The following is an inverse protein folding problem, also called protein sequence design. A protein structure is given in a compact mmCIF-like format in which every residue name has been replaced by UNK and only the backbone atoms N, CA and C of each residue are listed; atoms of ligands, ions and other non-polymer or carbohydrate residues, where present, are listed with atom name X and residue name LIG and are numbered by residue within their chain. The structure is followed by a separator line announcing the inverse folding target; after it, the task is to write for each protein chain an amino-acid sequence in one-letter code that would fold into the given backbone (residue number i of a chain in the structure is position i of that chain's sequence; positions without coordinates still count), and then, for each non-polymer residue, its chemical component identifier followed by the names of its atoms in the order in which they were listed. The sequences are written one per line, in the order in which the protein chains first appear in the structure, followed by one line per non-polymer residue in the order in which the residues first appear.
data_IF_074384727496
#
_entry.id   IF_074384727496
#
_cell.length_a   1.000
_cell.length_b   1.000
_cell.length_c   1.000
_cell.angle_alpha   90.00
_cell.angle_beta   90.00
_cell.angle_gamma   90.00
#
_symmetry.space_group_name_H-M   'P 1'
#
loop_
_entity.id
_entity.type
_entity.pdbx_description
1 polymer ?
#
# COMPACT_ATOMS: atom_id res chain seq x y z
N UNK A 1 16.12 -7.16 -2.38
CA UNK A 1 15.63 -7.92 -1.22
C UNK A 1 14.55 -9.64 -1.16
N UNK A 2 15.65 -10.39 -1.11
CA UNK A 2 15.31 -11.67 -0.77
C UNK A 2 15.13 -12.43 0.49
N UNK A 3 14.10 -11.60 1.30
CA UNK A 3 13.97 -11.96 2.66
C UNK A 3 13.07 -13.24 3.28
N UNK A 4 12.29 -13.83 2.05
CA UNK A 4 12.04 -14.73 2.63
C UNK A 4 11.93 -16.24 1.53
N UNK A 5 13.19 -16.20 0.75
CA UNK A 5 13.34 -17.10 0.46
C UNK A 5 12.39 -17.78 -0.86
N UNK A 6 11.34 -16.96 -1.39
CA UNK A 6 10.27 -16.77 -2.49
C UNK A 6 10.54 -16.96 -3.68
N UNK A 7 10.32 -17.54 -4.91
CA UNK A 7 11.01 -17.10 -6.24
C UNK A 7 10.43 -15.62 -6.36
N UNK A 8 10.96 -14.81 -7.27
CA UNK A 8 10.62 -13.50 -7.53
C UNK A 8 9.33 -13.48 -8.61
N UNK A 9 8.35 -13.07 -8.64
CA UNK A 9 7.40 -12.83 -9.48
C UNK A 9 7.32 -11.03 -9.67
N UNK A 10 6.89 -10.77 -10.89
CA UNK A 10 6.46 -9.70 -11.48
C UNK A 10 4.81 -9.46 -11.28
N UNK A 11 4.53 -8.34 -11.19
CA UNK A 11 3.08 -8.40 -11.53
C UNK A 11 3.05 -6.44 -12.34
N UNK A 12 1.69 -6.44 -13.60
CA UNK A 12 2.19 -5.31 -14.19
C UNK A 12 0.14 -5.22 -14.22
N UNK A 13 0.06 -4.17 -14.60
CA UNK A 13 -1.52 -3.78 -14.55
C UNK A 13 -1.88 -3.36 -16.06
N UNK A 14 -2.55 -4.27 -17.10
CA UNK A 14 -2.48 -4.42 -18.13
C UNK A 14 -3.65 -3.57 -18.75
N UNK A 15 -4.66 -3.52 -18.23
CA UNK A 15 -5.80 -3.10 -18.44
C UNK A 15 -6.67 -2.28 -17.27
N UNK A 16 -7.18 -1.12 -17.36
CA UNK A 16 -8.09 -0.40 -16.34
C UNK A 16 -9.13 0.47 -17.12
N UNK A 17 -10.13 -0.03 -17.03
CA UNK A 17 -11.53 0.59 -17.04
C UNK A 17 -12.61 1.43 -16.22
N UNK A 18 -12.85 2.45 -16.32
CA UNK A 18 -14.20 2.83 -15.49
C UNK A 18 -15.14 2.03 -15.53
N UNK A 19 -16.10 1.67 -14.84
CA UNK A 19 -16.89 0.94 -14.75
C UNK A 19 -17.83 2.43 -14.62
N UNK A 20 -18.52 2.52 -13.36
CA UNK A 20 -18.73 4.07 -12.41
C UNK A 20 -18.89 4.12 -11.60
N UNK A 21 -19.15 5.71 -10.52
CA UNK A 21 -18.36 5.62 -9.74
C UNK A 21 -16.76 5.81 -9.16
N UNK A 22 -16.50 5.10 -8.03
CA UNK A 22 -14.86 4.71 -7.94
C UNK A 22 -14.94 3.30 -7.91
N UNK A 23 -15.44 2.67 -9.32
CA UNK A 23 -15.19 1.15 -9.45
C UNK A 23 -14.72 1.30 -10.92
N UNK A 24 -13.54 0.31 -10.82
CA UNK A 24 -13.03 0.25 -12.17
C UNK A 24 -12.72 -1.24 -12.32
N UNK A 25 -12.35 -1.78 -13.14
CA UNK A 25 -12.13 -3.48 -13.96
C UNK A 25 -10.88 -3.08 -13.93
N UNK A 26 -10.34 -3.32 -13.79
CA UNK A 26 -8.53 -3.91 -13.81
C UNK A 26 -7.92 -5.48 -14.12
N UNK A 27 -7.15 -5.46 -14.88
CA UNK A 27 -6.94 -6.64 -15.71
C UNK A 27 -5.17 -6.69 -15.06
N UNK A 28 -4.78 -7.85 -14.18
CA UNK A 28 -3.55 -7.78 -13.82
C UNK A 28 -2.76 -8.49 -14.72
N UNK A 29 -0.92 -8.56 -15.17
CA UNK A 29 -0.63 -9.77 -15.55
C UNK A 29 0.63 -10.24 -14.45
N UNK A 30 0.56 -11.40 -13.95
CA UNK A 30 1.63 -11.80 -12.87
C UNK A 30 2.70 -12.54 -13.46
N UNK A 31 3.87 -12.67 -13.76
CA UNK A 31 4.71 -13.62 -14.57
C UNK A 31 5.99 -13.38 -13.18
N UNK A 32 6.60 -14.59 -12.90
CA UNK A 32 7.82 -15.36 -12.27
C UNK A 32 9.14 -15.45 -13.19
N UNK A 33 10.00 -15.09 -12.69
CA UNK A 33 11.48 -15.66 -13.03
C UNK A 33 11.79 -16.97 -13.19
N UNK A 34 10.77 -18.28 -13.10
CA UNK A 34 11.31 -19.35 -13.36
C UNK A 34 9.64 -20.11 -13.47
N UNK A 35 9.33 -21.23 -14.44
CA UNK A 35 7.89 -21.43 -14.51
C UNK A 35 7.94 -22.65 -13.64
N UNK A 36 6.55 -22.80 -12.93
CA UNK A 36 6.08 -23.79 -11.97
C UNK A 36 4.88 -24.58 -12.45
N UNK A 37 5.18 -25.67 -12.77
CA UNK A 37 4.01 -26.53 -13.31
C UNK A 37 3.13 -26.21 -12.31
N UNK A 38 1.52 -26.16 -13.01
CA UNK A 38 0.24 -26.20 -12.39
C UNK A 38 0.04 -27.47 -11.79
N UNK A 39 0.64 -28.69 -11.78
CA UNK A 39 0.48 -29.80 -10.53
C UNK A 39 0.93 -29.76 -8.91
N UNK A 40 1.84 -28.45 -9.04
CA UNK A 40 2.28 -28.14 -7.42
C UNK A 40 1.49 -27.66 -6.57
N UNK A 41 0.32 -26.50 -7.56
CA UNK A 41 -0.60 -25.81 -6.95
C UNK A 41 -1.52 -26.34 -6.42
N UNK A 42 -2.01 -26.12 -5.07
CA UNK A 42 -3.17 -26.43 -4.65
C UNK A 42 -4.25 -24.83 -4.60
N UNK A 43 -3.98 -23.79 -4.42
CA UNK A 43 -4.54 -22.56 -4.18
C UNK A 43 -3.95 -21.43 -4.71
N UNK A 44 -4.80 -20.69 -5.38
CA UNK A 44 -4.24 -18.99 -5.75
C UNK A 44 -5.29 -18.51 -5.51
N UNK A 45 -5.36 -17.56 -5.23
CA UNK A 45 -6.15 -16.07 -5.01
C UNK A 45 -5.96 -14.52 -4.84
N UNK A 46 -6.63 -13.73 -5.11
CA UNK A 46 -6.29 -12.64 -4.56
C UNK A 46 -7.40 -12.08 -3.00
N UNK A 47 -6.76 -11.58 -2.15
CA UNK A 47 -7.05 -11.13 -1.52
C UNK A 47 -7.20 -9.74 -0.89
N UNK A 48 -7.98 -9.32 0.18
CA UNK A 48 -7.65 -7.84 0.74
C UNK A 48 -8.27 -6.87 -0.41
N UNK A 49 -8.93 -7.25 -1.18
CA UNK A 49 -9.51 -6.31 -2.71
C UNK A 49 -10.82 -5.47 -1.84
N UNK A 50 -9.95 -4.42 -1.91
CA UNK A 50 -11.44 -3.18 -2.05
C UNK A 50 -12.31 -3.27 -3.22
N UNK A 51 -13.22 -3.84 -3.18
CA UNK A 51 -13.81 -3.93 -4.53
C UNK A 51 -15.31 -4.84 -3.96
N UNK A 52 -16.11 -4.84 -4.97
CA UNK A 52 -17.41 -5.78 -4.98
C UNK A 52 -17.31 -7.19 -4.48
N UNK A 53 -16.27 -7.51 -4.44
CA UNK A 53 -16.16 -8.92 -3.89
C UNK A 53 -14.45 -8.33 -3.59
N UNK A 54 -14.12 -8.83 -2.22
CA UNK A 54 -12.98 -8.86 -1.30
C UNK A 54 -11.33 -9.78 -1.25
N UNK A 55 -12.43 -11.00 -2.05
CA UNK A 55 -11.67 -12.25 -2.67
C UNK A 55 -11.76 -12.73 -4.34
N UNK A 56 -10.71 -13.22 -4.66
CA UNK A 56 -10.91 -13.33 -5.87
C UNK A 56 -10.25 -14.83 -6.71
N UNK A 57 -10.93 -15.61 -6.24
CA UNK A 57 -10.38 -17.23 -6.09
C UNK A 57 -10.05 -17.87 -8.30
N UNK A 58 -8.65 -17.77 -8.06
CA UNK A 58 -8.38 -18.49 -9.47
C UNK A 58 -8.28 -19.49 -9.47
N UNK A 59 -7.79 -20.18 -9.05
CA UNK A 59 -7.68 -21.40 -8.91
C UNK A 59 -7.65 -21.98 -7.32
N UNK A 60 -8.30 -23.69 -7.30
CA UNK A 60 -8.95 -24.08 -6.02
C UNK A 60 -9.40 -25.18 -6.24
N UNK A 61 -9.03 -26.66 -5.62
CA UNK A 61 -9.80 -27.52 -6.04
C UNK A 61 -10.80 -27.54 -4.67
N UNK A 62 -10.55 -26.92 -3.83
CA UNK A 62 -12.09 -27.09 -2.61
C UNK A 62 -13.34 -26.42 -3.13
N UNK A 63 -12.84 -24.99 -3.49
CA UNK A 63 -13.46 -24.21 -4.66
C UNK A 63 -13.76 -24.63 -6.18
N UNK A 64 -13.90 -25.82 -6.68
CA UNK A 64 -13.67 -25.58 -7.97
C UNK A 64 -13.36 -24.57 -8.74
N UNK A 65 -12.98 -24.07 -8.46
CA UNK A 65 -12.08 -22.56 -9.54
C UNK A 65 -11.23 -23.03 -10.09
N UNK A 66 -11.13 -22.63 -11.38
CA UNK A 66 -9.73 -23.31 -12.43
C UNK A 66 -9.66 -22.56 -13.33
N UNK A 67 -9.40 -20.97 -12.94
CA UNK A 67 -9.57 -19.78 -14.12
C UNK A 67 -8.18 -19.81 -14.70
N UNK A 68 -6.99 -20.45 -14.29
CA UNK A 68 -5.76 -19.99 -14.53
C UNK A 68 -5.22 -21.80 -15.13
N UNK A 69 -4.01 -21.67 -16.20
CA UNK A 69 -3.15 -23.16 -16.67
C UNK A 69 -2.30 -22.75 -16.02
N UNK A 70 -1.65 -21.68 -15.32
CA UNK A 70 0.15 -21.78 -14.92
C UNK A 70 -0.20 -20.69 -14.07
N UNK A 71 0.35 -21.28 -12.64
CA UNK A 71 0.69 -20.33 -11.81
C UNK A 71 2.01 -19.37 -11.45
N UNK A 72 2.60 -18.98 -13.07
CA UNK A 72 3.80 -18.76 -13.03
C UNK A 72 3.90 -17.39 -14.30
N UNK A 73 2.88 -17.28 -14.63
CA UNK A 73 2.47 -17.09 -15.61
C UNK A 73 0.92 -16.45 -16.32
N UNK A 74 0.23 -15.55 -15.68
CA UNK A 74 -1.02 -15.99 -15.45
C UNK A 74 -1.69 -13.85 -15.54
N UNK A 75 -2.81 -14.01 -16.09
CA UNK A 75 -3.88 -12.40 -16.05
C UNK A 75 -5.04 -12.68 -15.03
N UNK A 76 -5.68 -11.84 -14.77
CA UNK A 76 -7.10 -11.93 -14.07
C UNK A 76 -7.69 -10.48 -14.00
N UNK A 77 -8.72 -10.65 -14.33
CA UNK A 77 -9.69 -9.25 -14.13
C UNK A 77 -10.71 -9.37 -12.99
N UNK A 78 -10.43 -8.42 -12.38
CA UNK A 78 -11.52 -7.91 -10.90
C UNK A 78 -11.87 -6.35 -11.14
N UNK A 79 -12.91 -6.10 -10.35
CA UNK A 79 -13.15 -5.02 -9.90
C UNK A 79 -12.70 -4.63 -8.03
N UNK A 80 -12.21 -3.12 -8.71
CA UNK A 80 -12.06 -2.65 -7.35
C UNK A 80 -12.33 -0.98 -7.39
N UNK A 81 -12.57 -0.35 -5.93
CA UNK A 81 -13.06 0.55 -5.73
C UNK A 81 -11.90 1.41 -5.24
N UNK A 82 -11.42 2.58 -6.09
CA UNK A 82 -10.47 3.40 -5.77
C UNK A 82 -10.76 4.69 -6.31
N UNK A 83 -10.30 5.90 -5.16
CA UNK A 83 -10.97 6.84 -4.88
C UNK A 83 -9.51 8.08 -5.20
N UNK A 84 -9.77 9.56 -5.40
CA UNK A 84 -9.37 10.12 -6.22
C UNK A 84 -8.09 10.81 -5.26
N UNK A 85 -7.31 11.15 -5.41
CA UNK A 85 -5.77 11.55 -4.34
C UNK A 85 -6.59 13.23 -4.38
N UNK A 86 -5.47 14.03 -3.58
CA UNK A 86 -5.83 15.04 -3.13
C UNK A 86 -5.74 16.03 -4.52
N UNK A 87 -5.19 15.84 -5.35
CA UNK A 87 -5.14 16.27 -6.59
C UNK A 87 -6.11 16.39 -7.84
N UNK A 88 -7.28 15.41 -7.27
CA UNK A 88 -8.55 15.14 -7.65
C UNK A 88 -8.77 14.48 -9.41
N UNK A 89 -7.33 13.87 -9.86
CA UNK A 89 -7.26 13.53 -11.25
C UNK A 89 -6.65 12.31 -11.06
N UNK A 90 -5.84 11.86 -10.10
CA UNK A 90 -5.23 10.48 -9.75
C UNK A 90 -5.41 10.02 -9.13
N UNK A 91 -5.88 8.06 -8.82
CA UNK A 91 -6.23 7.37 -8.41
C UNK A 91 -5.61 6.78 -8.29
N UNK A 92 -5.51 5.89 -7.12
CA UNK A 92 -4.53 4.70 -6.68
C UNK A 92 -5.22 3.39 -6.82
N UNK A 93 -4.40 2.67 -7.16
CA UNK A 93 -5.04 1.30 -7.06
C UNK A 93 -5.13 0.64 -5.27
N UNK A 94 -5.84 0.37 -5.09
CA UNK A 94 -5.97 -0.24 -3.86
C UNK A 94 -5.38 -1.05 -3.40
N UNK A 95 -4.17 -1.11 -2.28
CA UNK A 95 -3.24 -2.45 -2.34
C UNK A 95 -4.35 -3.62 -1.92
N UNK A 96 -3.67 -4.74 -2.49
CA UNK A 96 -4.38 -6.32 -2.39
C UNK A 96 -3.43 -7.26 -2.05
N UNK A 97 -3.44 -8.23 -1.67
CA UNK A 97 -2.34 -9.59 -1.65
C UNK A 97 -2.89 -10.59 -2.63
N UNK A 98 -2.09 -11.43 -3.10
CA UNK A 98 -1.90 -12.73 -4.11
C UNK A 98 -1.48 -14.26 -2.90
N UNK A 99 -2.26 -14.56 -2.93
CA UNK A 99 -2.23 -15.26 -1.75
C UNK A 99 -1.95 -16.86 -2.42
N UNK A 100 -0.52 -17.16 -2.30
CA UNK A 100 -0.29 -18.67 -3.09
C UNK A 100 0.31 -19.92 -2.27
N UNK A 101 -0.78 -21.05 -2.39
CA UNK A 101 -0.68 -22.22 -1.72
C UNK A 101 -0.09 -23.64 -2.44
N UNK A 102 1.50 -24.06 -3.21
CA UNK A 102 2.12 -24.62 -3.42
C UNK A 102 2.33 -25.90 -1.96
N UNK A 103 2.30 -27.37 -2.48
CA UNK A 103 2.75 -28.44 -2.22
C UNK A 103 1.52 -28.85 -0.87
N UNK A 104 0.13 -28.24 -0.88
CA UNK A 104 -0.50 -28.33 -0.17
C UNK A 104 -1.57 -29.20 -0.74
N UNK A 105 -2.45 -30.12 0.50
CA UNK A 105 -3.47 -31.36 -0.43
C UNK A 105 -3.06 -32.49 -0.77
N UNK A 106 -3.38 -32.76 -2.11
CA UNK A 106 -2.90 -33.64 -2.93
C UNK A 106 -1.76 -33.16 -3.37
N UNK A 107 -1.30 -31.83 -3.29
CA UNK A 107 -0.51 -31.14 -4.61
C UNK A 107 0.88 -31.34 -3.48
N UNK A 108 1.05 -32.12 -2.64
CA UNK A 108 2.21 -32.38 -1.47
C UNK A 108 2.85 -33.55 -1.75
N UNK A 109 1.89 -34.38 -2.76
CA UNK A 109 2.69 -35.67 -3.40
C UNK A 109 3.84 -35.05 -4.10
N UNK A 110 4.21 -34.01 -4.84
CA UNK A 110 5.01 -33.65 -5.59
C UNK A 110 6.41 -32.60 -5.17
N UNK A 111 6.53 -32.92 -3.55
CA UNK A 111 7.81 -32.13 -2.73
C UNK A 111 9.01 -32.69 -3.02
N UNK A 112 9.54 -33.75 -3.35
CA UNK A 112 10.55 -34.41 -3.92
C UNK A 112 11.46 -33.42 -5.03
N UNK A 113 10.31 -32.76 -5.94
CA UNK A 113 11.01 -32.35 -7.00
C UNK A 113 11.05 -31.30 -7.02
N UNK A 114 10.16 -30.34 -5.86
CA UNK A 114 10.47 -28.93 -5.49
C UNK A 114 11.61 -28.25 -4.92
N UNK A 115 11.41 -27.29 -6.09
CA UNK A 115 13.31 -26.45 -5.82
C UNK A 115 13.07 -24.89 -5.82
N UNK A 116 11.84 -24.76 -5.41
CA UNK A 116 11.29 -22.88 -5.91
C UNK A 116 11.14 -21.99 -4.70
N UNK A 117 11.68 -22.95 -3.23
CA UNK A 117 12.06 -22.09 -2.17
C UNK A 117 10.69 -22.03 -1.19
N UNK A 118 10.03 -21.45 -0.53
CA UNK A 118 9.01 -21.28 0.18
C UNK A 118 7.72 -21.47 -0.79
N UNK A 119 6.77 -22.15 0.33
CA UNK A 119 5.70 -23.00 -0.55
C UNK A 119 4.36 -22.43 -0.67
N UNK A 120 4.13 -21.64 0.78
CA UNK A 120 3.40 -20.80 1.17
C UNK A 120 3.00 -19.60 1.91
N UNK A 121 3.12 -18.33 1.06
CA UNK A 121 3.23 -17.19 0.87
C UNK A 121 2.06 -16.53 0.74
N UNK A 122 2.18 -14.33 0.70
CA UNK A 122 1.44 -13.66 0.18
C UNK A 122 2.42 -12.67 -0.78
N UNK A 123 2.08 -12.17 -1.45
CA UNK A 123 2.55 -10.66 -2.07
C UNK A 123 1.78 -10.17 -2.27
N UNK A 124 2.46 -8.85 -1.66
CA UNK A 124 1.42 -7.55 -1.44
C UNK A 124 1.75 -6.75 -2.49
N UNK A 125 0.69 -5.47 -3.29
CA UNK A 125 1.43 -4.56 -3.66
C UNK A 125 1.27 -3.36 -2.48
N UNK A 126 1.99 -2.27 -3.08
CA UNK A 126 1.86 -0.92 -2.85
C UNK A 126 3.18 -0.07 -3.02
N UNK A 127 3.07 1.54 -2.94
CA UNK A 127 4.37 2.28 -2.61
C UNK A 127 4.06 2.76 -1.71
N UNK A 128 3.76 2.39 -0.75
CA UNK A 128 3.72 2.93 0.99
C UNK A 128 4.34 2.77 1.54
N UNK A 129 5.29 1.33 1.77
CA UNK A 129 5.67 0.43 2.86
C UNK A 129 7.14 -0.12 2.13
N UNK A 130 8.31 0.72 3.01
CA UNK A 130 9.83 1.18 2.32
C UNK A 130 10.64 1.30 3.61
N UNK A 131 11.47 1.00 3.85
CA UNK A 131 12.48 0.87 4.53
C UNK A 131 13.02 2.49 4.52
N UNK A 132 14.25 2.93 5.09
CA UNK A 132 14.96 4.35 5.38
C UNK A 132 16.33 4.35 4.35
N UNK A 133 16.22 3.03 3.79
CA UNK A 133 17.21 3.20 2.37
C UNK A 133 16.45 2.87 0.79
N UNK A 134 15.27 3.26 0.88
CA UNK A 134 14.05 2.83 -0.08
C UNK A 134 13.76 1.71 -0.52
N UNK A 135 14.05 0.47 0.29
CA UNK A 135 13.76 -0.87 0.22
C UNK A 135 12.02 -1.38 0.10
N UNK A 136 11.77 -1.59 -0.70
CA UNK A 136 9.96 -1.58 -0.62
C UNK A 136 10.21 -3.20 0.49
N UNK A 137 9.33 -2.73 1.15
CA UNK A 137 8.19 -4.33 2.26
C UNK A 137 7.16 -5.20 1.49
N UNK A 138 6.85 -4.42 0.43
CA UNK A 138 5.94 -4.87 -0.42
C UNK A 138 6.79 -5.78 -1.63
N UNK A 139 5.91 -6.49 -2.46
CA UNK A 139 6.40 -7.39 -3.29
C UNK A 139 6.28 -6.66 -4.98
N UNK A 140 4.79 -6.24 -4.67
CA UNK A 140 4.55 -5.52 -6.15
C UNK A 140 4.66 -4.07 -5.93
N UNK A 141 4.72 -3.17 -7.01
CA UNK A 141 4.56 -1.90 -6.96
C UNK A 141 2.96 -1.57 -7.11
N UNK A 142 2.60 -0.68 -6.33
CA UNK A 142 1.10 0.01 -6.44
C UNK A 142 1.48 0.75 -7.90
N UNK A 143 0.12 0.80 -8.05
CA UNK A 143 -0.23 1.60 -9.70
C UNK A 143 -1.18 2.29 -9.60
N UNK A 144 -1.56 3.66 -10.73
CA UNK A 144 -2.75 5.02 -10.28
C UNK A 144 -2.75 5.05 -11.81
N UNK A 145 -3.67 5.56 -11.95
CA UNK A 145 -4.35 6.16 -13.45
C UNK A 145 -5.07 7.41 -13.22
N UNK A 146 -5.51 8.15 -14.35
CA UNK A 146 -6.46 9.12 -14.35
C UNK A 146 -7.92 8.81 -13.75
N UNK A 147 -8.37 9.80 -12.89
CA UNK A 147 -9.49 9.84 -12.69
C UNK A 147 -10.97 9.41 -13.17
N UNK A 148 -11.53 8.52 -13.43
CA UNK A 148 -12.57 8.33 -14.17
C UNK A 148 -11.93 7.42 -15.39
N UNK A 149 -10.47 7.50 -15.84
CA UNK A 149 -9.80 7.03 -17.14
C UNK A 149 -10.66 8.06 -18.10
N UNK A 150 -10.68 9.35 -17.61
CA UNK A 150 -10.74 10.81 -18.60
C UNK A 150 -9.49 11.24 -18.56
N UNK A 151 -9.08 10.83 -20.05
CA UNK A 151 -7.79 11.54 -20.57
C UNK A 151 -7.44 13.16 -20.08
N UNK A 152 -6.32 13.96 -20.39
CA UNK A 152 -6.53 15.08 -19.81
C UNK A 152 -7.10 15.82 -21.29
N UNK A 153 -7.68 15.63 -22.27
CA UNK A 153 -8.44 16.58 -23.04
C UNK A 153 -9.97 16.85 -22.42
N UNK A 154 -10.45 16.20 -21.53
CA UNK A 154 -11.69 16.51 -21.51
C UNK A 154 -11.57 17.84 -20.12
N UNK A 155 -10.94 18.13 -19.94
CA UNK A 155 -10.58 19.64 -19.17
C UNK A 155 -11.04 19.21 -17.48
N UNK A 156 -11.57 18.00 -17.29
CA UNK A 156 -12.24 18.27 -15.90
C UNK A 156 -11.46 18.04 -14.36
N UNK A 157 -9.69 17.77 -14.82
CA UNK A 157 -8.36 17.32 -13.87
C UNK A 157 -8.28 19.50 -13.99
N UNK A 158 -9.16 19.85 -13.40
CA UNK A 158 -9.14 21.34 -12.90
C UNK A 158 -8.03 21.27 -11.30
N UNK A 159 -7.19 20.65 -11.10
CA UNK A 159 -6.61 20.90 -9.84
C UNK A 159 -7.63 21.95 -9.02
N UNK A 160 -8.07 21.73 -7.64
CA UNK A 160 -8.66 22.63 -7.17
C UNK A 160 -7.87 23.75 -7.18
N UNK A 161 -8.54 24.93 -7.58
CA UNK A 161 -7.69 25.82 -7.59
C UNK A 161 -7.23 26.22 -5.58
N UNK A 162 -5.84 26.07 -5.21
CA UNK A 162 -6.07 26.92 -4.20
C UNK A 162 -6.35 28.13 -3.84
N UNK A 163 -7.54 28.52 -2.87
CA UNK A 163 -8.13 29.62 -2.85
C UNK A 163 -7.33 30.49 -2.42
N UNK A 164 -6.67 31.08 -3.07
CA UNK A 164 -5.91 32.34 -2.18
C UNK A 164 -6.15 32.67 -0.92
N UNK A 165 -6.33 32.55 0.28
CA UNK A 165 -6.63 33.04 1.59
C UNK A 165 -6.50 34.48 1.03
N UNK A 166 -7.37 35.00 0.79
CA UNK A 166 -7.60 36.62 0.80
C UNK A 166 -7.56 37.10 2.23
N UNK A 167 -5.81 37.48 2.67
CA UNK A 167 -5.49 38.37 3.79
C UNK A 167 -6.16 39.09 3.86
N UNK A 168 -7.28 39.38 3.94
CA UNK A 168 -7.70 40.98 4.33
C UNK A 168 -7.20 41.49 5.15
N UNK A 169 -6.43 42.68 4.84
CA UNK A 169 -5.30 43.46 5.48
C UNK A 169 -6.12 44.27 6.48
N UNK A 170 -6.47 43.37 7.93
CA UNK A 170 -6.67 44.69 9.27
C UNK A 170 -6.01 46.09 8.89
N UNK A 171 -6.65 47.09 8.68
CA UNK A 171 -6.30 47.97 9.02
C UNK A 171 -6.33 48.57 10.27
N UNK A 172 -5.46 48.37 11.15
CA UNK A 172 -5.59 48.65 12.59
C UNK A 172 -4.91 50.17 12.83
N UNK A 173 -6.17 50.83 12.89
CA UNK A 173 -5.84 52.57 13.38
C UNK A 173 -4.71 52.70 14.76
N UNK A 174 -3.54 53.10 14.14
CA UNK A 174 -3.11 53.22 15.64
C UNK A 174 -3.62 54.46 16.27
N UNK A 175 -4.19 54.84 17.61
CA UNK A 175 -4.41 55.40 18.76
C UNK A 175 -3.59 55.62 19.37
N UNK A 176 -2.76 56.41 19.71
CA UNK A 176 -1.25 56.68 21.00
C UNK A 176 -2.15 57.41 21.77
N UNK A 177 -1.43 56.35 22.81
CA UNK A 177 -1.87 57.15 24.45
C UNK A 177 -1.03 57.09 25.10
N UNK A 178 -0.12 58.03 25.36
CA UNK A 178 1.19 57.94 26.62
C UNK A 178 1.37 58.32 27.67
N UNK A 179 1.46 57.16 28.64
CA UNK A 179 1.52 57.73 29.71
C UNK A 179 2.47 56.52 30.54
N UNK A 180 3.66 57.94 31.83
CA UNK A 180 4.79 57.09 31.98
C UNK A 180 4.51 56.51 33.36
N UNK A 181 5.81 55.62 33.75
CA UNK A 181 6.81 55.43 34.76
C UNK A 181 5.87 54.63 36.26
N UNK A 182 6.70 53.59 36.85
CA UNK A 182 7.72 54.04 37.36
C UNK A 182 8.64 52.64 37.67
N UNK A 183 9.59 52.64 37.80
CA UNK A 183 10.86 51.43 38.37
C UNK A 183 10.55 50.34 39.90
N UNK A 184 10.86 49.62 39.71
CA UNK A 184 11.77 48.65 40.48
C UNK A 184 12.23 47.39 40.04
N UNK A 185 13.36 47.30 40.48
CA UNK A 185 14.46 46.22 40.55
C UNK A 185 14.50 45.09 41.58
N UNK A 186 14.85 43.98 41.38
CA UNK A 186 15.88 43.23 41.91
C UNK A 186 16.04 41.47 41.12
N UNK A 187 17.26 41.00 40.38
CA UNK A 187 18.08 40.75 41.01
C UNK A 187 18.16 38.92 41.74
N UNK A 188 18.77 38.35 40.59
CA UNK A 188 19.68 36.67 41.36
C UNK A 188 18.98 36.38 41.91
N UNK A 189 19.10 34.79 41.63
CA UNK A 189 20.16 33.97 41.04
C UNK A 189 20.17 32.49 41.28
N UNK A 190 20.30 31.40 40.40
CA UNK A 190 20.68 29.73 40.62
C UNK A 190 20.46 29.16 41.90
N UNK A 191 20.13 27.96 41.75
CA UNK A 191 20.32 26.51 42.26
C UNK A 191 20.18 25.67 41.50
N UNK A 192 20.34 24.39 40.81
CA UNK A 192 21.78 23.02 41.16
C UNK A 192 20.88 22.23 41.83
N UNK A 193 20.77 20.84 41.19
CA UNK A 193 20.83 19.50 41.68
C UNK A 193 20.13 18.83 42.39
N UNK A 194 19.80 17.61 42.69
CA UNK A 194 20.54 16.49 41.82
C UNK A 194 19.38 15.08 42.43
N UNK A 195 19.40 14.08 41.62
CA UNK A 195 20.05 12.87 41.66
C UNK A 195 19.36 11.77 42.71
N UNK A 196 18.40 10.92 42.32
CA UNK A 196 19.08 9.28 42.76
C UNK A 196 17.80 8.72 41.74
N UNK A 197 18.68 6.95 40.79
CA UNK A 197 19.63 6.31 40.81
C UNK A 197 18.87 4.98 41.98
N UNK A 198 18.28 4.03 41.77
CA UNK A 198 19.04 3.04 41.18
C UNK A 198 18.16 1.87 41.27
N UNK A 199 18.54 0.88 40.35
CA UNK A 199 18.31 -0.61 40.34
C UNK A 199 17.82 -1.42 41.10
N UNK A 200 17.05 -3.09 41.28
CA UNK A 200 17.31 -4.04 40.30
C UNK A 200 16.75 -5.38 40.38
N UNK A 201 15.75 -6.27 40.23
CA UNK A 201 17.06 -7.39 39.50
C UNK A 201 15.63 -8.43 39.01
N UNK A 202 16.39 -9.48 38.49
CA UNK A 202 15.71 -10.82 37.23
C UNK A 202 15.18 -11.71 38.82
N UNK A 203 14.26 -12.57 37.92
CA UNK A 203 14.34 -13.61 38.06
C UNK A 203 13.90 -14.63 36.72
N UNK A 204 14.91 -15.87 36.33
CA UNK A 204 14.22 -16.91 35.61
C UNK A 204 13.41 -17.91 36.55
N UNK A 205 12.63 -18.56 35.47
CA UNK A 205 12.37 -20.11 35.57
C UNK A 205 11.88 -20.42 34.99
#
# INVERSE_FOLDING_TARGET
MSQQNILHYDMDVTSVSWVKDNTYQITIHVKAVKDIPLKYLWSLKIIGVNGPSSTVQLYGKNEKTYLISDPTDFTSTFQVYAYPSSDGCTVWMPNFQIQFEYLQGDAAQYWQTWQWGTTTFDLSTGCNNYDNQGHSQTDFPGFYWTYQCKGNNDGTCTKASSSSITTSSITTSSSTTSSSTTSSSTTSSSTTSSSTTSSSTTSSS
#
